data_IF_336417845152
#
_entry.id   IF_336417845152
#
_cell.length_a   1.000
_cell.length_b   1.000
_cell.length_c   1.000
_cell.angle_alpha   90.00
_cell.angle_beta   90.00
_cell.angle_gamma   90.00
#
_symmetry.space_group_name_H-M   'P 1'
#
loop_
_entity.id
_entity.type
_entity.pdbx_description
1 polymer ?
#
# COMPACT_ATOMS: atom_id res chain seq x y z
N UNK A 1 -3.22 -22.86 22.05
CA UNK A 1 -2.62 -22.27 20.44
C UNK A 1 -2.54 -20.57 20.72
N UNK A 2 -1.80 -20.09 21.58
CA UNK A 2 -1.64 -19.37 21.39
C UNK A 2 -1.46 -18.18 20.07
N UNK A 3 -1.88 -17.44 19.68
CA UNK A 3 -1.66 -16.59 18.25
C UNK A 3 -1.01 -15.84 18.71
N UNK A 4 0.27 -15.67 18.08
CA UNK A 4 1.34 -14.76 18.77
C UNK A 4 0.66 -13.22 17.90
N UNK A 5 0.61 -12.24 19.10
CA UNK A 5 0.20 -10.57 18.79
C UNK A 5 1.27 -10.31 18.25
N UNK A 6 1.45 -10.83 15.97
CA UNK A 6 1.98 -9.99 15.47
C UNK A 6 1.78 -8.36 15.57
N UNK A 7 2.48 -7.35 16.42
CA UNK A 7 2.27 -6.04 16.27
C UNK A 7 1.39 -5.96 15.44
N UNK A 8 0.57 -5.18 14.61
CA UNK A 8 0.03 -5.11 13.20
C UNK A 8 0.96 -3.36 12.76
N UNK A 9 1.74 -3.95 11.96
CA UNK A 9 2.69 -2.67 12.18
C UNK A 9 1.81 -1.24 10.96
N UNK A 10 2.17 -0.04 11.56
CA UNK A 10 1.22 1.02 11.97
C UNK A 10 1.75 1.51 10.25
N UNK A 11 1.15 1.38 9.22
CA UNK A 11 1.65 2.17 7.90
C UNK A 11 1.36 3.49 7.45
N UNK A 12 1.89 4.14 7.06
CA UNK A 12 1.54 5.48 6.46
C UNK A 12 0.32 5.61 6.15
N UNK A 13 -0.29 4.52 5.11
CA UNK A 13 -1.72 4.49 4.85
C UNK A 13 -3.07 4.70 6.25
N UNK A 14 -2.22 3.86 7.07
CA UNK A 14 -3.23 3.67 8.36
C UNK A 14 -3.29 5.10 8.87
N UNK A 15 -2.76 6.15 9.01
CA UNK A 15 -1.65 7.42 9.34
C UNK A 15 -3.00 7.98 8.64
N UNK A 16 -3.01 8.33 7.25
CA UNK A 16 -3.81 8.89 6.49
C UNK A 16 -5.32 8.31 6.77
N UNK A 17 -5.76 7.02 6.33
CA UNK A 17 -7.03 6.98 7.02
C UNK A 17 -7.48 7.35 8.47
N UNK A 18 -6.40 7.37 9.49
CA UNK A 18 -6.81 7.90 10.30
C UNK A 18 -7.33 9.39 10.81
N UNK A 19 -6.68 10.23 9.92
CA UNK A 19 -6.78 12.03 9.76
C UNK A 19 -8.16 12.09 8.92
N UNK A 20 -9.04 10.76 7.83
CA UNK A 20 -9.78 10.69 7.05
C UNK A 20 -11.14 10.66 8.23
N UNK A 21 -11.28 9.18 8.94
CA UNK A 21 -12.17 8.48 9.31
C UNK A 21 -11.56 7.79 10.76
N UNK A 22 -11.85 8.05 11.79
CA UNK A 22 -11.74 6.43 12.79
C UNK A 22 -12.06 5.73 12.19
N UNK A 23 -13.39 5.35 12.28
CA UNK A 23 -14.25 4.05 11.88
C UNK A 23 -13.28 3.35 10.76
N UNK A 24 -13.15 3.94 9.52
CA UNK A 24 -12.14 3.53 8.16
C UNK A 24 -10.70 2.80 8.67
N UNK A 25 -9.98 3.91 9.87
CA UNK A 25 -8.82 2.98 9.90
C UNK A 25 -9.30 2.11 10.69
N UNK A 26 -10.01 1.97 11.76
CA UNK A 26 -10.47 0.46 12.64
C UNK A 26 -10.57 -0.73 11.41
N UNK A 27 -11.76 -0.27 10.62
CA UNK A 27 -11.77 -1.29 9.89
C UNK A 27 -10.35 -1.48 8.74
N UNK A 28 -9.59 -1.09 7.89
CA UNK A 28 -8.50 -0.81 7.79
C UNK A 28 -7.30 -2.07 8.37
N UNK A 29 -7.44 -1.76 9.09
CA UNK A 29 -6.38 -2.35 9.93
C UNK A 29 -6.75 -3.21 10.74
N UNK A 30 -7.93 -4.05 10.53
CA UNK A 30 -8.54 -4.86 10.78
C UNK A 30 -8.87 -6.32 9.75
N UNK A 31 -8.10 -5.58 8.22
CA UNK A 31 -8.42 -5.87 7.16
C UNK A 31 -9.57 -6.55 6.51
N UNK A 32 -10.63 -5.26 7.08
CA UNK A 32 -12.12 -5.09 7.01
C UNK A 32 -12.09 -4.66 5.24
N UNK A 33 -11.62 -5.02 4.28
CA UNK A 33 -11.01 -3.94 3.11
C UNK A 33 -13.03 -3.54 2.21
N UNK A 34 -12.54 -2.51 1.35
CA UNK A 34 -13.50 -2.28 0.79
C UNK A 34 -13.73 -2.94 -0.52
N UNK A 35 -14.78 -2.83 -1.31
CA UNK A 35 -14.64 -3.63 -3.16
C UNK A 35 -13.63 -3.71 -3.46
N UNK A 36 -13.08 -4.71 -4.05
CA UNK A 36 -11.86 -4.74 -4.47
C UNK A 36 -11.91 -4.96 -6.05
N UNK A 37 -13.63 -5.85 -6.77
CA UNK A 37 -13.64 -5.99 -7.86
C UNK A 37 -14.17 -5.04 -8.53
N UNK A 38 -13.86 -3.44 -8.12
CA UNK A 38 -14.52 -2.16 -8.64
C UNK A 38 -13.69 -1.87 -10.17
N UNK A 39 -14.18 -2.14 -11.60
CA UNK A 39 -13.12 -2.14 -12.85
C UNK A 39 -12.59 -0.53 -12.60
N UNK A 40 -13.01 0.23 -11.96
CA UNK A 40 -11.71 1.75 -11.81
C UNK A 40 -10.40 1.12 -11.18
N UNK A 41 -10.30 -0.16 -10.13
CA UNK A 41 -9.07 -0.05 -9.46
C UNK A 41 -8.16 -1.24 -10.16
N UNK A 42 -8.93 -1.88 -11.36
CA UNK A 42 -8.21 -2.62 -12.33
C UNK A 42 -7.63 -1.65 -13.11
N UNK A 43 -8.33 -0.75 -13.93
CA UNK A 43 -7.87 0.36 -14.73
C UNK A 43 -6.56 0.85 -13.86
N UNK A 44 -6.36 1.31 -12.55
CA UNK A 44 -5.53 1.90 -12.00
C UNK A 44 -4.32 0.93 -11.99
N UNK A 45 -4.45 -0.28 -11.50
CA UNK A 45 -3.22 -1.61 -11.24
C UNK A 45 -2.92 -1.63 -13.08
N UNK A 46 -3.61 -1.56 -13.58
CA UNK A 46 -2.79 -1.54 -15.48
C UNK A 46 -2.24 -0.25 -15.82
N UNK A 47 -3.11 0.61 -15.35
CA UNK A 47 -1.94 2.32 -15.13
C UNK A 47 -0.54 2.04 -14.59
N UNK A 48 -1.00 1.65 -13.80
CA UNK A 48 0.43 1.30 -12.53
C UNK A 48 1.77 0.45 -13.11
N UNK A 49 0.98 -0.53 -14.05
CA UNK A 49 1.82 -1.74 -14.61
C UNK A 49 2.75 -1.01 -15.43
N UNK A 50 1.65 -0.81 -16.33
CA UNK A 50 2.37 0.10 -17.84
C UNK A 50 3.47 1.20 -17.58
N UNK A 51 3.30 2.36 -16.85
CA UNK A 51 3.43 3.44 -17.08
C UNK A 51 4.98 3.41 -16.14
N UNK A 52 5.94 4.13 -16.63
CA UNK A 52 7.73 3.99 -15.78
C UNK A 52 8.18 2.76 -16.43
N UNK A 53 8.52 2.24 -17.51
CA UNK A 53 8.63 0.69 -17.56
C UNK A 53 10.00 0.68 -17.53
N UNK A 54 11.33 1.54 -17.46
CA UNK A 54 12.47 2.07 -17.43
C UNK A 54 13.00 1.58 -15.68
N UNK A 55 12.04 2.08 -14.59
CA UNK A 55 11.87 2.18 -13.43
C UNK A 55 12.04 0.93 -12.58
N UNK A 56 12.39 0.58 -11.44
CA UNK A 56 12.22 -0.51 -10.21
C UNK A 56 11.16 -0.04 -9.82
N UNK A 57 9.95 -1.10 -9.62
CA UNK A 57 8.84 -0.70 -9.29
C UNK A 57 8.70 -1.81 -7.94
N UNK A 58 7.62 -1.19 -7.27
CA UNK A 58 7.44 -1.78 -5.77
C UNK A 58 8.18 -2.44 -4.95
N UNK A 59 9.36 -1.52 -4.36
CA UNK A 59 10.07 -2.28 -3.51
C UNK A 59 9.42 -2.28 -2.01
N UNK A 60 9.65 -2.97 -1.05
CA UNK A 60 8.87 -3.28 0.11
C UNK A 60 9.98 -3.02 1.24
N UNK A 61 9.31 -1.89 2.30
CA UNK A 61 10.81 -1.70 3.15
C UNK A 61 9.80 -2.12 4.34
N UNK A 62 10.12 -1.80 5.30
CA UNK A 62 9.56 -1.99 6.53
C UNK A 62 8.36 -1.16 6.93
N UNK A 63 7.22 -1.86 7.07
CA UNK A 63 6.01 -0.77 7.25
C UNK A 63 5.90 0.40 6.00
N UNK A 64 6.35 -0.03 4.91
CA UNK A 64 5.94 0.84 3.80
C UNK A 64 6.36 -0.15 2.15
N UNK A 65 5.69 0.55 1.56
CA UNK A 65 5.99 0.35 -0.05
C UNK A 65 6.19 1.26 -0.40
N UNK A 66 7.06 1.19 -1.24
CA UNK A 66 7.77 2.08 -2.83
C UNK A 66 7.77 2.02 -3.91
N UNK A 67 6.42 2.66 -4.30
CA UNK A 67 6.26 2.13 -6.18
C UNK A 67 7.61 2.49 -7.03
N UNK A 68 8.34 3.46 -7.00
CA UNK A 68 9.32 3.72 -7.84
C UNK A 68 10.91 3.82 -7.69
N UNK A 69 11.90 2.99 -7.65
CA UNK A 69 13.34 3.03 -7.34
C UNK A 69 13.69 3.19 -8.81
N UNK A 70 14.18 4.79 -8.49
CA UNK A 70 15.24 5.39 -9.74
C UNK A 70 16.85 5.84 -9.80
N UNK A 71 17.20 5.27 -10.28
CA UNK A 71 18.73 5.15 -10.19
C UNK A 71 19.25 6.92 -11.19
N UNK A 72 19.86 7.62 -10.09
CA UNK A 72 20.28 9.07 -10.80
C UNK A 72 21.63 8.61 -11.42
N UNK A 73 21.61 8.26 -12.61
CA UNK A 73 23.47 7.59 -12.61
C UNK A 73 24.13 8.61 -12.38
N UNK A 74 25.30 7.51 -11.50
CA UNK A 74 26.28 8.18 -10.90
C UNK A 74 27.39 8.32 -11.66
N UNK A 75 27.98 9.41 -12.13
CA UNK A 75 29.26 10.07 -13.04
C UNK A 75 30.52 9.13 -12.13
#
# INVERSE_FOLDING_TARGET
>A
MVAEEVPRPITGTLVWYYYICPREVWLMAHELNPEEENPLLELGRLIHEESYPKEKKGFDAPGMKVDLLRERGGG
#
